data_IF_449567905489
#
_entry.id   IF_449567905489
#
_cell.length_a   1.000
_cell.length_b   1.000
_cell.length_c   1.000
_cell.angle_alpha   90.00
_cell.angle_beta   90.00
_cell.angle_gamma   90.00
#
_symmetry.space_group_name_H-M   'P 1'
#
loop_
_entity.id
_entity.type
_entity.pdbx_description
1 polymer ?
#
# COMPACT_ATOMS: atom_id res chain seq x y z
N UNK A 1 -14.73 -3.74 -7.59
CA UNK A 1 -12.97 -3.24 -7.23
C UNK A 1 -13.69 -2.38 -5.77
N UNK A 2 -12.72 -2.32 -4.81
CA UNK A 2 -12.78 -1.56 -3.28
C UNK A 2 -12.38 -0.24 -3.86
N UNK A 3 -13.17 0.74 -4.10
CA UNK A 3 -12.57 1.83 -3.62
C UNK A 3 -12.64 2.47 -2.28
N UNK A 4 -12.38 3.76 -1.70
CA UNK A 4 -12.74 4.22 -0.97
C UNK A 4 -14.00 4.10 -0.26
N UNK A 5 -15.10 4.98 -1.25
CA UNK A 5 -15.91 5.39 -0.77
C UNK A 5 -16.90 3.74 -0.17
N UNK A 6 -16.90 2.82 -1.27
CA UNK A 6 -17.05 0.97 -0.75
C UNK A 6 -16.04 0.73 0.92
N UNK A 7 -15.26 1.29 0.54
CA UNK A 7 -14.04 0.45 1.77
C UNK A 7 -14.87 1.54 3.36
N UNK A 8 -15.11 2.95 2.76
CA UNK A 8 -15.82 3.42 3.72
C UNK A 8 -17.60 3.08 4.44
N UNK A 9 -18.03 2.39 3.71
CA UNK A 9 -19.40 1.72 3.29
C UNK A 9 -19.28 0.52 4.30
N UNK A 10 -17.96 -0.47 3.91
CA UNK A 10 -17.72 -1.74 4.85
C UNK A 10 -17.70 -1.63 6.54
N UNK A 11 -17.44 -0.11 6.47
CA UNK A 11 -16.85 0.05 8.16
C UNK A 11 -15.59 -0.02 8.66
N UNK A 12 -14.33 -0.73 8.00
CA UNK A 12 -13.22 -1.11 7.78
C UNK A 12 -12.67 -0.56 8.97
N UNK A 13 -12.00 -1.42 9.98
CA UNK A 13 -11.76 -0.23 10.96
C UNK A 13 -9.96 0.66 10.34
N UNK A 14 -9.28 -0.48 9.56
CA UNK A 14 -8.05 0.20 8.60
C UNK A 14 -8.18 -0.16 7.27
N UNK A 15 -8.08 0.83 6.55
CA UNK A 15 -7.68 0.24 4.82
C UNK A 15 -7.13 1.15 3.74
N UNK A 16 -6.10 0.12 3.54
CA UNK A 16 -5.27 0.86 2.44
C UNK A 16 -6.17 0.29 1.10
N UNK A 17 -6.41 0.98 0.36
CA UNK A 17 -7.42 1.27 -1.14
C UNK A 17 -6.25 1.05 -1.90
N UNK A 18 -5.85 0.11 -2.92
CA UNK A 18 -4.80 0.15 -4.24
C UNK A 18 -6.33 1.01 -5.61
N UNK A 19 -5.86 1.35 -6.34
CA UNK A 19 -6.36 1.63 -7.72
C UNK A 19 -5.81 0.05 -8.34
N UNK A 20 -5.65 -0.83 -8.27
CA UNK A 20 -5.08 -2.24 -9.08
C UNK A 20 -6.69 -2.94 -9.61
N UNK A 21 -6.63 -3.51 -11.19
CA UNK A 21 -7.81 -3.98 -11.94
C UNK A 21 -8.06 -5.19 -11.28
N UNK A 22 -9.42 -5.46 -11.02
CA UNK A 22 -10.48 -6.72 -10.36
C UNK A 22 -9.45 -7.10 -9.14
N UNK A 23 -9.14 -6.47 -8.31
CA UNK A 23 -9.07 -6.19 -6.71
C UNK A 23 -8.15 -7.24 -6.88
N UNK A 24 -7.39 -6.88 -7.06
CA UNK A 24 -5.78 -7.23 -6.51
C UNK A 24 -4.89 -6.72 -5.57
N UNK A 25 -5.36 -7.07 -4.20
CA UNK A 25 -4.86 -6.26 -3.21
C UNK A 25 -2.78 -6.12 -3.37
N UNK A 26 -2.35 -7.02 -3.85
CA UNK A 26 -0.96 -7.07 -3.81
C UNK A 26 -0.55 -6.83 -5.08
N UNK A 27 -1.57 -6.53 -6.49
CA UNK A 27 -0.50 -6.24 -7.09
C UNK A 27 -0.87 -7.78 -8.44
N UNK A 28 0.38 -7.28 -9.64
CA UNK A 28 0.81 -8.55 -10.48
C UNK A 28 0.95 -9.82 -9.91
N UNK A 29 0.76 -11.02 -10.11
CA UNK A 29 1.60 -12.12 -10.10
C UNK A 29 2.99 -12.10 -10.36
N UNK A 30 3.63 -12.58 -9.16
CA UNK A 30 5.30 -12.45 -9.72
C UNK A 30 6.27 -11.59 -9.70
N UNK A 31 5.59 -10.36 -8.94
CA UNK A 31 6.22 -8.95 -8.47
C UNK A 31 6.23 -8.84 -7.18
N UNK A 32 7.52 -9.91 -6.88
CA UNK A 32 7.47 -9.68 -5.11
C UNK A 32 8.07 -8.09 -4.60
N UNK A 33 8.37 -7.46 -5.29
CA UNK A 33 8.84 -5.76 -5.41
C UNK A 33 7.88 -5.49 -4.88
N UNK A 34 6.92 -5.53 -5.74
CA UNK A 34 5.46 -4.37 -6.10
C UNK A 34 4.67 -5.22 -4.70
N UNK A 35 4.69 -6.35 -4.17
CA UNK A 35 4.00 -7.15 -3.05
C UNK A 35 4.38 -6.31 -1.70
N UNK A 36 5.84 -6.28 -1.75
CA UNK A 36 6.57 -5.60 -0.47
C UNK A 36 6.44 -4.21 -0.40
N UNK A 37 6.28 -3.51 -1.14
CA UNK A 37 5.99 -2.09 -1.49
C UNK A 37 4.44 -2.15 -0.69
N UNK A 38 3.56 -2.51 -1.19
CA UNK A 38 1.99 -2.34 -0.49
C UNK A 38 2.20 -3.00 0.64
N UNK A 39 2.95 -4.24 0.62
CA UNK A 39 2.50 -4.93 2.13
C UNK A 39 3.04 -3.66 3.42
N UNK A 40 4.23 -2.78 2.99
CA UNK A 40 5.46 -2.15 4.17
C UNK A 40 4.31 -1.24 4.21
N UNK A 41 3.57 -0.35 3.10
CA UNK A 41 2.48 0.39 3.02
C UNK A 41 1.40 0.05 4.10
N UNK A 42 1.18 -1.09 4.14
CA UNK A 42 -0.17 -1.25 5.04
C UNK A 42 0.30 -1.82 6.17
N UNK A 43 1.28 -2.28 6.67
CA UNK A 43 1.83 -2.27 8.04
C UNK A 43 2.22 -0.87 8.83
N UNK A 44 2.22 0.13 7.54
CA UNK A 44 2.74 1.53 8.24
C UNK A 44 1.52 2.21 8.46
N UNK A 45 0.49 2.08 7.76
CA UNK A 45 -0.79 2.54 7.87
C UNK A 45 -1.13 1.67 9.44
N UNK A 46 -0.99 0.51 9.81
CA UNK A 46 -1.58 -0.17 10.93
C UNK A 46 -0.46 0.81 12.27
N UNK A 47 0.43 0.94 12.10
CA UNK A 47 1.41 1.99 13.09
C UNK A 47 1.27 3.62 13.03
N UNK A 48 0.92 3.99 11.97
CA UNK A 48 0.88 5.16 11.78
C UNK A 48 -0.91 5.82 11.68
N UNK A 49 -1.90 5.19 11.81
CA UNK A 49 -3.39 5.65 11.90
C UNK A 49 -3.52 6.24 13.08
N UNK A 50 -4.22 7.46 12.85
CA UNK A 50 -4.33 8.49 14.03
C UNK A 50 -5.78 8.19 14.33
N UNK A 51 -6.58 7.85 14.06
CA UNK A 51 -8.33 7.62 14.35
C UNK A 51 -8.45 6.25 13.55
N UNK A 52 -9.94 5.69 14.66
CA UNK A 52 -10.58 4.60 14.18
C UNK A 52 -11.11 4.65 12.34
N UNK A 53 -11.10 3.89 12.12
CA UNK A 53 -11.81 3.94 10.23
C UNK A 53 -11.10 4.99 9.37
N UNK A 54 -9.29 4.82 9.71
CA UNK A 54 -8.72 5.61 8.90
C UNK A 54 -8.73 4.72 7.73
N UNK A 55 -9.21 5.44 6.28
CA UNK A 55 -8.60 4.90 5.19
C UNK A 55 -7.75 5.85 4.26
N UNK A 56 -6.40 5.34 3.73
CA UNK A 56 -5.61 5.91 2.81
C UNK A 56 -5.36 4.91 1.38
N UNK A 57 -5.77 6.26 0.48
CA UNK A 57 -5.47 5.69 -1.13
C UNK A 57 -3.96 5.72 -1.45
N UNK A 58 -3.59 4.28 -1.99
CA UNK A 58 -2.39 4.10 -1.94
C UNK A 58 -1.91 5.09 -3.55
N UNK A 59 -0.67 5.38 -3.75
CA UNK A 59 -0.59 6.32 -5.11
C UNK A 59 -0.09 5.64 -6.54
N UNK A 60 -0.11 4.10 -6.46
CA UNK A 60 0.37 3.50 -7.30
C UNK A 60 -0.76 3.31 -8.33
N UNK A 61 -0.33 3.12 -9.60
CA UNK A 61 -0.84 2.90 -10.80
C UNK A 61 -0.61 1.38 -11.59
N UNK A 62 -1.25 1.15 -11.88
CA UNK A 62 -1.36 -0.52 -12.68
C UNK A 62 -0.46 -0.22 -13.44
N UNK A 63 0.77 -1.11 -13.01
CA UNK A 63 1.89 -1.79 -13.70
C UNK A 63 2.57 -0.28 -14.82
N UNK A 64 2.55 0.67 -13.77
CA UNK A 64 3.33 1.96 -14.09
C UNK A 64 4.36 2.37 -13.26
N UNK A 65 4.77 1.76 -11.96
CA UNK A 65 5.18 2.10 -10.90
C UNK A 65 6.71 1.46 -11.47
N UNK A 66 7.78 1.73 -10.94
CA UNK A 66 9.18 1.06 -10.50
C UNK A 66 9.58 0.59 -9.37
N UNK A 67 8.71 -0.36 -8.77
CA UNK A 67 8.67 -0.94 -7.33
C UNK A 67 10.19 -1.09 -6.95
N UNK A 68 11.32 -1.69 -7.89
CA UNK A 68 12.48 -1.68 -7.27
C UNK A 68 13.23 -0.45 -6.85
N UNK A 69 13.00 0.67 -7.83
CA UNK A 69 13.52 2.19 -7.29
C UNK A 69 13.09 2.39 -5.80
N UNK A 70 11.66 1.91 -5.84
CA UNK A 70 11.12 2.55 -4.61
C UNK A 70 11.26 1.87 -2.95
N UNK A 71 11.37 0.72 -3.39
CA UNK A 71 12.33 -0.02 -2.41
C UNK A 71 13.65 0.79 -2.20
N UNK A 72 14.22 0.46 -3.01
CA UNK A 72 15.98 0.86 -2.99
C UNK A 72 15.94 2.25 -2.01
N UNK A 73 14.77 3.23 -2.93
CA UNK A 73 14.65 4.48 -1.93
C UNK A 73 14.56 4.53 -0.65
N UNK A 74 13.28 3.67 -0.26
CA UNK A 74 13.00 3.18 1.69
C UNK A 74 13.78 2.50 2.18
N UNK A 75 14.64 1.72 1.54
CA UNK A 75 16.01 0.83 2.48
C UNK A 75 17.25 1.70 2.45
N UNK A 76 17.57 2.37 1.31
CA UNK A 76 18.96 3.02 1.07
C UNK A 76 18.79 4.20 2.20
N UNK A 77 18.16 4.64 2.55
CA UNK A 77 18.32 5.77 3.60
C UNK A 77 17.98 5.28 5.18
N UNK A 78 17.74 3.79 5.14
CA UNK A 78 17.69 3.65 6.73
C UNK A 78 19.15 2.68 7.54
N UNK A 79 20.57 2.63 6.60
CA UNK A 79 21.67 2.32 6.91
C UNK A 79 22.39 3.58 7.49
N UNK A 80 21.75 4.77 8.10
CA UNK A 80 22.27 5.55 9.29
C UNK A 80 21.55 5.44 10.65
N UNK A 81 22.27 4.51 11.57
CA UNK A 81 21.82 4.14 12.57
C UNK A 81 21.31 2.85 13.10
N UNK A 82 22.49 2.26 13.36
CA UNK A 82 23.13 1.23 14.38
C UNK A 82 24.41 1.60 14.58
#
# INVERSE_FOLDING_TARGET
>A
MVDRTRAETLSVPRGLVLRFPFGRPFGAPGKPNQQRVVLEDALTLLGSAREPGEIRTAPYRWRREDYVRILAERHGGSSAGI
#
